data_IF_291556827073
#
_entry.id   IF_291556827073
#
_cell.length_a   1.000
_cell.length_b   1.000
_cell.length_c   1.000
_cell.angle_alpha   90.00
_cell.angle_beta   90.00
_cell.angle_gamma   90.00
#
_symmetry.space_group_name_H-M   'P 1'
#
loop_
_entity.id
_entity.type
_entity.pdbx_description
1 polymer ?
#
# COMPACT_ATOMS: atom_id res chain seq x y z
N UNK A 1 -29.61 16.35 25.03
CA UNK A 1 -27.88 16.50 25.42
C UNK A 1 -26.97 15.50 25.18
N UNK A 2 -27.52 14.13 25.64
CA UNK A 2 -26.96 12.84 25.18
C UNK A 2 -26.21 12.31 23.95
N UNK A 3 -27.51 12.48 22.74
CA UNK A 3 -27.19 12.44 21.25
C UNK A 3 -25.73 13.43 21.09
N UNK A 4 -26.20 14.72 21.09
CA UNK A 4 -24.61 15.18 20.29
C UNK A 4 -23.04 14.86 21.16
N UNK A 5 -23.17 14.11 22.26
CA UNK A 5 -22.25 13.89 23.08
C UNK A 5 -21.93 12.21 22.19
N UNK A 6 -22.56 11.75 22.05
CA UNK A 6 -22.32 9.99 20.87
C UNK A 6 -22.24 10.27 19.60
N UNK A 7 -22.76 11.49 18.81
CA UNK A 7 -22.02 12.15 17.43
C UNK A 7 -20.51 12.68 17.65
N UNK A 8 -20.19 13.05 18.46
CA UNK A 8 -18.87 14.23 18.88
C UNK A 8 -17.72 12.96 19.08
N UNK A 9 -18.58 11.74 19.90
CA UNK A 9 -17.36 10.66 20.26
C UNK A 9 -17.12 9.83 18.82
N UNK A 10 -18.47 9.64 18.10
CA UNK A 10 -17.87 8.86 16.97
C UNK A 10 -17.31 9.44 16.04
N UNK A 11 -17.05 10.72 15.73
CA UNK A 11 -16.91 11.47 15.16
C UNK A 11 -14.85 11.36 15.24
N UNK A 12 -14.95 11.49 16.40
CA UNK A 12 -13.11 11.43 17.07
C UNK A 12 -13.09 10.11 17.10
N UNK A 13 -13.69 8.90 16.71
CA UNK A 13 -13.16 7.71 16.94
C UNK A 13 -12.85 7.09 15.23
N UNK A 14 -13.47 8.06 14.47
CA UNK A 14 -13.36 7.40 12.93
C UNK A 14 -12.15 8.50 12.70
N UNK A 15 -11.38 9.99 13.40
CA UNK A 15 -10.24 10.34 12.66
C UNK A 15 -9.42 9.66 13.51
N UNK A 16 -9.79 9.00 14.45
CA UNK A 16 -8.13 8.16 14.93
C UNK A 16 -7.89 7.35 14.13
N UNK A 17 -8.43 6.38 12.98
CA UNK A 17 -7.65 5.12 12.26
C UNK A 17 -7.17 5.70 11.08
N UNK A 18 -6.76 7.26 10.80
CA UNK A 18 -6.17 7.33 9.31
C UNK A 18 -4.44 6.51 9.87
N UNK A 19 -4.75 5.76 9.14
CA UNK A 19 -3.17 5.51 9.41
C UNK A 19 -1.87 5.88 8.31
N UNK A 20 -1.26 6.85 8.76
CA UNK A 20 -0.37 7.70 8.35
C UNK A 20 0.52 7.47 7.32
N UNK A 21 0.45 6.26 7.00
CA UNK A 21 0.97 5.42 6.03
C UNK A 21 0.41 4.63 4.79
N UNK A 22 0.98 4.73 3.69
CA UNK A 22 0.38 3.77 2.78
C UNK A 22 0.93 3.26 1.57
N UNK A 23 0.62 2.62 0.80
CA UNK A 23 1.07 2.11 -0.55
C UNK A 23 0.38 2.05 -2.25
N UNK A 24 1.12 2.29 -2.59
CA UNK A 24 -0.07 2.47 -3.84
C UNK A 24 0.70 2.49 -5.36
N UNK A 25 0.35 1.15 -5.71
CA UNK A 25 -0.78 0.25 -6.13
C UNK A 25 -0.14 -0.75 -5.24
N UNK A 26 -1.13 -1.09 -4.25
CA UNK A 26 -1.07 -2.19 -2.97
C UNK A 26 -0.92 -3.30 -4.14
N UNK A 27 -1.49 -4.28 -5.44
CA UNK A 27 -1.45 -5.07 -5.98
C UNK A 27 -0.58 -4.10 -7.30
N UNK A 28 0.40 -4.74 -8.11
CA UNK A 28 0.99 -4.65 -9.26
C UNK A 28 0.71 -6.10 -10.09
N UNK A 29 0.37 -6.38 -11.16
CA UNK A 29 0.82 -7.22 -12.00
C UNK A 29 1.77 -6.51 -13.47
N UNK A 30 3.13 -6.71 -13.69
CA UNK A 30 4.08 -6.83 -14.86
C UNK A 30 4.39 -8.07 -15.35
N UNK A 31 4.88 -7.52 -16.75
CA UNK A 31 5.50 -8.46 -17.63
C UNK A 31 6.80 -8.60 -17.92
N UNK A 32 8.02 -9.73 -17.70
CA UNK A 32 9.23 -10.41 -17.24
C UNK A 32 9.97 -11.28 -18.60
N UNK A 33 10.10 -10.97 -20.10
CA UNK A 33 10.65 -11.40 -20.68
C UNK A 33 12.16 -12.65 -19.86
N UNK A 34 12.02 -13.70 -20.39
CA UNK A 34 13.08 -14.52 -19.77
C UNK A 34 14.49 -14.24 -19.55
N UNK A 35 15.23 -14.26 -18.95
CA UNK A 35 16.65 -14.27 -19.19
C UNK A 35 16.70 -12.30 -19.52
N UNK A 36 16.06 -11.43 -18.22
CA UNK A 36 15.80 -10.22 -18.89
C UNK A 36 15.78 -9.94 -17.76
N UNK A 37 16.03 -8.39 -17.89
CA UNK A 37 16.11 -7.76 -16.30
C UNK A 37 14.75 -6.62 -16.31
N UNK A 38 13.49 -6.42 -15.51
CA UNK A 38 12.47 -5.82 -15.69
C UNK A 38 12.45 -4.80 -14.24
N UNK A 39 12.52 -3.62 -14.56
CA UNK A 39 12.64 -2.74 -13.21
C UNK A 39 10.85 -2.02 -13.06
N UNK A 40 10.32 -2.14 -11.78
CA UNK A 40 8.88 -1.73 -11.45
C UNK A 40 9.27 -1.07 -9.84
N UNK A 41 8.15 -0.66 -10.04
CA UNK A 41 8.28 0.40 -8.91
C UNK A 41 6.37 0.09 -8.32
N UNK A 42 6.65 0.51 -6.10
CA UNK A 42 5.32 1.12 -5.84
C UNK A 42 5.25 2.78 -5.28
N UNK A 43 4.62 3.26 -4.93
CA UNK A 43 4.90 4.10 -4.31
C UNK A 43 4.34 4.19 -2.99
N UNK A 44 5.59 4.60 -2.31
CA UNK A 44 4.99 4.45 -0.72
C UNK A 44 4.58 5.85 0.00
N UNK A 45 3.52 5.91 0.73
CA UNK A 45 3.26 7.55 1.54
C UNK A 45 3.62 7.60 2.90
N UNK A 46 4.32 8.59 3.15
CA UNK A 46 4.42 8.64 4.88
C UNK A 46 3.43 9.64 5.49
N UNK A 47 2.56 9.70 5.84
CA UNK A 47 1.34 10.81 6.34
C UNK A 47 1.60 10.88 7.84
N UNK A 48 3.09 10.74 8.15
CA UNK A 48 3.47 11.13 9.56
C UNK A 48 4.17 13.09 9.43
N UNK A 49 3.87 13.55 10.85
CA UNK A 49 4.09 14.81 10.78
C UNK A 49 5.74 14.94 10.84
N UNK A 50 6.31 13.47 11.04
CA UNK A 50 7.96 14.03 11.11
C UNK A 50 8.35 12.40 9.91
N UNK A 51 10.00 13.39 9.68
CA UNK A 51 10.61 11.91 8.75
C UNK A 51 10.72 10.93 9.33
N UNK A 52 10.63 9.72 9.15
CA UNK A 52 10.66 8.39 9.57
C UNK A 52 11.45 7.35 9.01
N UNK A 53 11.97 6.28 9.07
CA UNK A 53 13.34 5.33 8.92
C UNK A 53 11.71 4.35 8.78
N UNK A 54 12.51 3.34 7.18
CA UNK A 54 11.51 1.95 7.07
C UNK A 54 12.34 0.60 6.88
N UNK A 55 12.20 0.14 7.36
CA UNK A 55 12.74 -1.52 6.80
C UNK A 55 11.88 -2.14 5.63
N UNK A 56 12.33 -1.93 4.49
CA UNK A 56 12.36 -2.54 3.13
C UNK A 56 12.56 -4.38 3.04
N UNK A 57 11.84 -5.11 2.35
CA UNK A 57 12.05 -6.56 2.13
C UNK A 57 11.37 -7.28 1.20
N UNK A 58 12.11 -7.17 0.47
CA UNK A 58 11.28 -8.82 -0.29
C UNK A 58 11.59 -10.20 -0.32
N UNK A 59 10.41 -10.69 -0.21
CA UNK A 59 9.95 -12.42 -0.08
C UNK A 59 9.30 -12.98 -1.46
N UNK A 60 9.36 -14.29 -1.37
CA UNK A 60 8.87 -14.89 -2.56
C UNK A 60 9.38 -14.92 -3.50
N UNK A 61 10.21 -14.82 -3.76
CA UNK A 61 11.51 -14.30 -5.24
C UNK A 61 13.11 -14.25 -4.66
N UNK A 62 13.55 -14.90 -5.12
CA UNK A 62 15.26 -15.02 -4.72
C UNK A 62 15.84 -13.96 -5.77
N UNK A 63 15.46 -14.08 -7.55
CA UNK A 63 16.12 -12.99 -7.95
C UNK A 63 15.19 -11.75 -8.23
N UNK A 64 14.72 -11.36 -7.26
CA UNK A 64 14.47 -9.54 -6.97
C UNK A 64 15.19 -9.54 -6.19
N UNK A 65 15.20 -7.91 -6.21
CA UNK A 65 15.90 -6.88 -5.72
C UNK A 65 15.99 -5.28 -5.57
N UNK A 66 16.28 -4.99 -4.68
CA UNK A 66 15.93 -3.68 -4.89
C UNK A 66 17.59 -2.54 -5.33
N UNK A 67 18.54 -3.14 -5.50
CA UNK A 67 19.27 -2.92 -6.21
C UNK A 67 19.72 -3.59 -8.08
N UNK A 68 19.75 -3.04 -9.14
CA UNK A 68 19.87 -3.60 -10.22
C UNK A 68 21.44 -3.54 -10.64
N UNK A 69 22.19 -3.58 -9.83
CA UNK A 69 23.51 -4.62 -10.37
C UNK A 69 24.02 -5.85 -8.92
N UNK A 70 23.54 -5.33 -8.02
CA UNK A 70 23.60 -6.85 -6.80
C UNK A 70 21.90 -7.50 -6.62
N UNK A 71 21.88 -8.35 -5.39
CA UNK A 71 21.03 -9.02 -4.83
C UNK A 71 20.69 -8.41 -4.17
N UNK A 72 19.90 -7.63 -3.45
CA UNK A 72 19.85 -7.11 -2.20
C UNK A 72 17.87 -7.20 -1.94
N UNK A 73 17.99 -7.83 -1.01
CA UNK A 73 16.46 -7.65 -0.59
C UNK A 73 16.20 -7.49 0.86
N UNK A 74 16.88 -6.57 1.04
CA UNK A 74 16.40 -6.06 2.28
C UNK A 74 17.03 -5.02 2.86
N UNK A 75 16.46 -3.62 3.13
CA UNK A 75 17.20 -2.20 3.17
C UNK A 75 16.67 -1.42 4.43
N UNK A 76 16.66 -0.42 3.79
CA UNK A 76 15.85 1.16 4.83
C UNK A 76 15.75 1.91 4.02
N UNK A 77 14.73 2.76 4.09
CA UNK A 77 14.45 4.61 3.84
C UNK A 77 14.15 5.25 4.62
N UNK A 78 14.62 6.32 4.46
CA UNK A 78 13.77 7.38 5.22
C UNK A 78 12.98 8.15 4.44
N UNK A 79 11.51 8.31 4.82
CA UNK A 79 11.15 9.33 4.22
C UNK A 79 10.47 10.32 5.20
N UNK A 80 10.62 11.36 4.22
CA UNK A 80 10.37 12.71 4.35
C UNK A 80 8.47 12.90 5.05
N UNK A 81 8.18 13.35 6.22
CA UNK A 81 6.88 13.91 6.36
C UNK A 81 5.93 14.35 5.40
N UNK A 82 5.03 13.88 5.37
CA UNK A 82 3.75 14.39 4.05
C UNK A 82 4.32 13.90 2.52
N UNK A 83 5.22 12.89 2.48
CA UNK A 83 6.06 12.72 1.07
C UNK A 83 5.74 11.39 0.65
N UNK A 84 5.89 11.35 -0.74
CA UNK A 84 5.50 9.80 -1.57
C UNK A 84 6.69 9.61 -1.90
N UNK A 85 7.19 8.64 -1.64
CA UNK A 85 8.82 8.02 -2.73
C UNK A 85 8.46 6.88 -3.54
N UNK A 86 9.18 6.66 -4.58
CA UNK A 86 8.77 5.32 -5.36
C UNK A 86 9.92 4.11 -5.07
N UNK A 87 9.23 3.08 -4.38
CA UNK A 87 10.25 1.93 -4.05
C UNK A 87 10.38 1.48 -5.53
N UNK A 88 11.74 0.90 -5.84
CA UNK A 88 12.14 0.57 -6.74
C UNK A 88 12.38 -0.85 -6.26
N UNK A 89 11.91 -2.28 -7.74
CA UNK A 89 12.08 -3.80 -7.75
C UNK A 89 12.70 -3.68 -8.97
N UNK A 90 13.53 -4.49 -8.69
CA UNK A 90 14.75 -5.13 -10.20
C UNK A 90 14.69 -6.76 -9.50
N UNK A 91 13.77 -7.16 -11.37
CA UNK A 91 13.59 -8.29 -11.66
C UNK A 91 14.36 -9.01 -12.57
N UNK A 92 15.64 -10.08 -12.09
CA UNK A 92 16.46 -11.11 -13.12
C UNK A 92 15.94 -12.69 -13.26
N UNK A 93 14.97 -12.23 -14.00
CA UNK A 93 14.47 -13.24 -15.04
C UNK A 93 15.76 -14.25 -15.46
N UNK A 94 15.67 -15.91 -14.84
CA UNK A 94 16.67 -16.46 -15.31
C UNK A 94 16.34 -16.87 -16.77
N UNK A 95 17.09 -17.95 -17.52
CA UNK A 95 16.86 -18.63 -18.68
C UNK A 95 15.71 -19.52 -18.42
N UNK A 96 15.77 -20.09 -17.63
CA UNK A 96 15.05 -21.51 -17.61
C UNK A 96 14.58 -21.35 -15.55
N UNK A 97 13.07 -20.31 -16.45
CA UNK A 97 12.01 -21.04 -15.70
C UNK A 97 11.22 -21.81 -15.51
N UNK A 98 11.20 -22.49 -14.98
CA UNK A 98 9.92 -23.62 -14.32
C UNK A 98 8.22 -22.93 -14.86
N UNK A 99 8.21 -21.67 -13.89
CA UNK A 99 6.77 -21.57 -14.19
C UNK A 99 6.99 -19.85 -14.63
N UNK A 100 5.39 -19.53 -14.97
CA UNK A 100 5.28 -18.61 -15.78
C UNK A 100 4.76 -17.21 -15.49
N UNK A 101 4.00 -17.59 -13.60
CA UNK A 101 3.51 -16.67 -12.83
C UNK A 101 4.34 -16.59 -11.70
N UNK A 102 4.92 -15.48 -11.13
CA UNK A 102 5.70 -15.39 -10.12
C UNK A 102 5.03 -14.52 -8.99
N UNK A 103 5.08 -14.67 -7.56
CA UNK A 103 4.16 -13.54 -6.52
C UNK A 103 5.60 -12.94 -5.61
N UNK A 104 6.04 -11.57 -6.05
CA UNK A 104 6.84 -10.86 -4.90
C UNK A 104 6.10 -10.18 -4.08
N UNK A 105 6.39 -10.15 -2.64
CA UNK A 105 5.60 -9.15 -1.55
C UNK A 105 7.00 -8.14 -0.88
N UNK A 106 6.35 -6.98 -1.31
CA UNK A 106 7.54 -6.27 -0.58
C UNK A 106 6.68 -5.75 0.37
N UNK A 107 7.43 -5.78 1.76
CA UNK A 107 6.92 -4.84 3.16
C UNK A 107 7.84 -4.12 3.31
N UNK A 108 6.68 -2.80 3.46
CA UNK A 108 7.89 -1.75 4.29
C UNK A 108 7.15 -1.86 5.78
N UNK A 109 7.83 -1.13 6.61
CA UNK A 109 7.52 -2.11 8.37
C UNK A 109 8.44 -0.58 8.61
N UNK A 110 7.74 -0.35 10.14
CA UNK A 110 8.11 0.79 11.14
C UNK A 110 9.27 0.27 11.92
N UNK A 111 10.48 0.89 11.86
CA UNK A 111 11.39 0.62 12.73
C UNK A 111 10.63 1.47 14.49
N UNK A 112 10.91 0.05 15.35
CA UNK A 112 10.09 0.59 16.37
C UNK A 112 11.55 1.43 17.27
N UNK A 113 10.90 2.41 18.03
CA UNK A 113 11.52 2.74 18.71
C UNK A 113 12.63 2.60 19.35
N UNK A 114 13.77 2.72 19.86
CA UNK A 114 14.61 1.77 21.19
C UNK A 114 14.54 2.02 22.15
N UNK A 115 13.55 2.91 23.01
CA UNK A 115 13.22 3.22 24.22
C UNK A 115 11.68 2.46 24.65
N UNK A 116 11.10 1.80 24.01
CA UNK A 116 9.85 1.45 23.94
C UNK A 116 9.49 -0.20 24.79
N UNK A 117 9.20 -0.44 25.69
CA UNK A 117 8.84 -1.70 26.35
C UNK A 117 8.21 -2.69 25.17
N UNK A 118 7.16 -1.65 24.69
CA UNK A 118 6.49 -2.89 23.51
C UNK A 118 6.93 -2.68 22.48
N UNK A 119 7.37 -3.44 21.56
CA UNK A 119 7.96 -3.30 19.96
C UNK A 119 7.04 -3.35 19.31
N UNK A 120 6.01 -2.86 19.11
CA UNK A 120 5.12 -2.78 17.46
C UNK A 120 5.91 -2.64 16.46
N UNK A 121 5.86 -3.93 15.35
CA UNK A 121 6.13 -3.20 13.97
C UNK A 121 5.21 -3.36 13.34
N UNK A 122 4.65 -2.79 12.43
CA UNK A 122 3.68 -2.70 11.75
C UNK A 122 4.42 -3.04 10.13
N UNK A 123 3.68 -3.49 9.65
CA UNK A 123 4.20 -3.54 8.35
C UNK A 123 3.19 -3.75 7.09
N UNK A 124 3.61 -3.09 6.09
CA UNK A 124 2.51 -2.85 5.27
C UNK A 124 2.96 -4.18 3.64
N UNK A 125 2.24 -4.46 3.36
CA UNK A 125 2.70 -5.45 2.25
C UNK A 125 1.79 -4.87 0.45
N UNK A 126 3.15 -4.96 -0.04
CA UNK A 126 2.81 -4.57 -1.42
C UNK A 126 3.24 -5.44 -2.67
N UNK A 127 1.93 -6.49 -3.17
CA UNK A 127 2.22 -7.38 -3.87
C UNK A 127 2.67 -6.86 -5.37
N UNK A 128 3.07 -7.73 -6.00
CA UNK A 128 3.92 -7.90 -7.40
C UNK A 128 3.16 -9.38 -7.90
N UNK A 129 2.66 -9.63 -9.08
CA UNK A 129 2.61 -10.83 -9.48
C UNK A 129 3.63 -10.44 -11.22
N UNK A 130 4.18 -11.03 -11.48
CA UNK A 130 5.57 -11.05 -12.43
C UNK A 130 5.10 -11.99 -13.20
N UNK A 131 4.63 -12.26 -14.78
CA UNK A 131 4.13 -12.68 -15.81
C UNK A 131 5.27 -13.12 -16.62
N UNK A 132 5.95 -13.98 -16.72
CA UNK A 132 7.09 -14.31 -17.82
C UNK A 132 6.41 -14.69 -19.01
N UNK A 133 6.83 -14.27 -19.97
CA UNK A 133 6.58 -14.41 -21.58
C UNK A 133 8.01 -13.87 -22.44
N UNK A 134 7.57 -15.07 -23.30
CA UNK A 134 9.05 -14.78 -24.75
C UNK A 134 8.67 -13.51 -25.06
N UNK A 135 7.56 -12.72 -25.07
CA UNK A 135 7.87 -11.06 -25.27
C UNK A 135 6.42 -10.23 -24.65
N UNK A 136 7.20 -9.28 -24.00
CA UNK A 136 6.30 -8.54 -23.00
C UNK A 136 5.42 -7.59 -23.82
N UNK A 137 4.13 -8.01 -24.48
CA UNK A 137 3.30 -6.97 -25.17
C UNK A 137 3.47 -5.48 -24.86
N UNK A 138 3.41 -4.38 -25.39
CA UNK A 138 3.38 -3.00 -24.74
C UNK A 138 1.74 -3.04 -24.86
N UNK A 139 1.36 -3.98 -23.73
CA UNK A 139 -0.35 -3.24 -23.10
C UNK A 139 0.57 -2.25 -22.22
N UNK A 140 -0.28 -0.59 -23.22
CA UNK A 140 -0.57 0.53 -22.34
C UNK A 140 -1.66 -0.07 -21.04
N UNK A 141 -1.33 -0.51 -20.12
CA UNK A 141 -2.02 -0.59 -19.24
C UNK A 141 -2.73 0.51 -19.08
N UNK A 142 -3.92 0.97 -19.39
CA UNK A 142 -4.56 1.85 -19.03
C UNK A 142 -5.25 1.37 -18.21
N UNK A 143 -5.00 0.91 -16.43
CA UNK A 143 -5.95 0.75 -15.04
C UNK A 143 -6.53 1.97 -14.83
N UNK A 144 -7.48 2.56 -15.51
CA UNK A 144 -8.15 3.37 -15.31
C UNK A 144 -8.36 3.66 -13.68
N UNK A 145 -8.01 4.94 -13.40
CA UNK A 145 -8.46 5.31 -12.10
C UNK A 145 -10.07 5.22 -11.23
N UNK A 146 -10.57 4.12 -12.07
CA UNK A 146 -12.19 4.20 -11.81
C UNK A 146 -12.33 3.19 -10.32
N UNK A 147 -11.36 2.43 -10.03
CA UNK A 147 -11.48 1.41 -8.80
C UNK A 147 -11.92 2.74 -7.54
N UNK A 148 -10.78 3.56 -7.47
CA UNK A 148 -10.63 4.68 -6.15
C UNK A 148 -12.19 5.32 -6.09
N UNK A 149 -13.05 5.20 -7.52
CA UNK A 149 -13.67 5.91 -7.37
C UNK A 149 -14.99 5.24 -6.51
N UNK A 150 -15.08 4.14 -6.80
CA UNK A 150 -15.89 3.34 -6.23
C UNK A 150 -16.09 3.20 -4.97
N UNK A 151 -15.25 3.05 -3.83
CA UNK A 151 -14.80 3.07 -2.60
C UNK A 151 -14.99 4.76 -1.80
N UNK A 152 -15.15 5.88 -2.96
CA UNK A 152 -15.02 7.24 -2.74
C UNK A 152 -16.52 7.51 -2.52
N UNK A 153 -17.34 6.97 -3.35
CA UNK A 153 -18.83 6.86 -3.66
C UNK A 153 -19.54 6.14 -2.51
N UNK A 154 -19.01 4.57 -2.40
CA UNK A 154 -19.62 3.73 -1.49
C UNK A 154 -19.42 4.82 -0.02
N UNK A 155 -18.49 4.94 0.65
CA UNK A 155 -18.16 6.21 1.52
C UNK A 155 -19.18 6.98 2.16
N UNK A 156 -19.69 8.09 0.66
CA UNK A 156 -19.94 8.83 0.79
C UNK A 156 -21.72 8.65 0.86
N UNK A 157 -22.43 7.41 0.05
CA UNK A 157 -23.69 6.98 0.02
C UNK A 157 -24.04 6.51 1.80
N UNK A 158 -22.77 5.84 2.85
CA UNK A 158 -23.02 5.55 3.83
C UNK A 158 -23.24 6.61 4.85
N UNK A 159 -22.14 7.92 5.02
CA UNK A 159 -22.76 8.86 5.50
C UNK A 159 -23.66 9.85 5.46
N UNK A 160 -24.23 9.70 4.38
CA UNK A 160 -25.38 10.53 3.61
C UNK A 160 -26.46 9.57 4.56
N UNK A 161 -26.50 8.28 4.31
CA UNK A 161 -27.56 7.39 4.79
C UNK A 161 -28.05 7.61 6.57
N UNK A 162 -26.11 7.42 6.99
CA UNK A 162 -26.22 7.85 8.67
C UNK A 162 -26.84 9.03 8.97
N UNK A 163 -26.97 9.81 8.54
CA UNK A 163 -26.92 11.19 8.56
C UNK A 163 -28.71 11.62 8.26
N UNK A 164 -29.12 11.21 7.02
CA UNK A 164 -30.60 10.84 7.38
C UNK A 164 -31.46 9.94 8.54
N UNK A 165 -30.84 9.12 8.59
CA UNK A 165 -31.68 8.00 9.94
C UNK A 165 -31.25 9.45 11.03
N UNK A 166 -30.18 9.83 11.47
CA UNK A 166 -29.99 10.15 12.69
C UNK A 166 -31.04 11.58 12.68
N UNK A 167 -31.37 12.49 11.75
CA UNK A 167 -32.09 13.34 11.52
C UNK A 167 -34.10 12.87 11.47
N UNK A 168 -34.23 11.58 10.96
CA UNK A 168 -35.10 10.74 11.17
C UNK A 168 -35.95 10.53 12.74
N UNK A 169 -34.49 10.01 13.55
CA UNK A 169 -35.01 9.56 15.10
C UNK A 169 -34.90 11.25 15.73
N UNK A 170 -34.31 11.92 15.07
CA UNK A 170 -34.33 13.16 16.15
C UNK A 170 -35.74 13.89 16.19
N UNK A 171 -36.28 14.02 14.89
CA UNK A 171 -37.85 14.02 14.73
C UNK A 171 -39.08 13.58 14.97
N UNK A 172 -38.36 11.73 15.28
CA UNK A 172 -39.64 10.98 15.79
C UNK A 172 -39.60 11.34 17.59
N UNK A 173 -38.85 12.06 18.26
CA UNK A 173 -38.40 11.83 19.14
C UNK A 173 -39.00 13.70 20.22
N UNK A 174 -39.61 14.20 19.50
CA UNK A 174 -39.98 15.75 19.29
C UNK A 174 -41.25 15.03 19.66
#
# INVERSE_FOLDING_TARGET
MRIWTILVFLFIISSAFAYPIGIVPSFKTECIEANSTSAFYINFYNGANETKTFNVYLQNLTWASFSNETIIQSGEINVTSNTTVPIYVYAFAPENLSEKVYNITLYVCTVPPQNQTLNFRYCLPGYFILNVEDKCGTEVNNQTWTDNLSYLTLGIIVAVSISLIAIYLIRKTK
#
